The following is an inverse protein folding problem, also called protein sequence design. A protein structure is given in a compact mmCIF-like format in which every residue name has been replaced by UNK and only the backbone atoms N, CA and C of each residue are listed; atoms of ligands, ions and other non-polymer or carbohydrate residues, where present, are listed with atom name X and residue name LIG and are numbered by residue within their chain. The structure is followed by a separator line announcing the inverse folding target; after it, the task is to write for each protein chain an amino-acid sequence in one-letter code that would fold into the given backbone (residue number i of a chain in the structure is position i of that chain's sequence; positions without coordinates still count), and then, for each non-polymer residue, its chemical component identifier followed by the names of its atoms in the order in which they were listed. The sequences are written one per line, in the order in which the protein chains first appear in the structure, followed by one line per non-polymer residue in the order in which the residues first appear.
data_IF_147124836284
#
_entry.id   IF_147124836284
#
_cell.length_a   1.000
_cell.length_b   1.000
_cell.length_c   1.000
_cell.angle_alpha   90.00
_cell.angle_beta   90.00
_cell.angle_gamma   90.00
#
_symmetry.space_group_name_H-M   'P 1'
#
loop_
_entity.id
_entity.type
_entity.pdbx_description
1 polymer ?
#
# COMPACT_ATOMS: atom_id res chain seq x y z
N UNK A 1 24.05 2.93 -35.59
CA UNK A 1 24.19 4.04 -33.76
C UNK A 1 23.27 3.00 -32.87
N UNK A 2 23.81 3.30 -31.61
CA UNK A 2 23.26 2.65 -30.65
C UNK A 2 21.90 4.22 -29.74
N UNK A 3 20.98 3.47 -30.10
CA UNK A 3 19.96 4.44 -29.26
C UNK A 3 20.28 4.45 -28.01
N UNK A 4 21.05 5.85 -27.76
CA UNK A 4 20.80 6.20 -25.95
C UNK A 4 19.81 6.51 -26.21
N UNK A 5 19.42 5.79 -24.98
CA UNK A 5 17.78 6.54 -24.53
C UNK A 5 17.84 7.70 -24.07
N UNK A 6 16.31 8.28 -24.04
CA UNK A 6 16.27 9.70 -23.58
C UNK A 6 16.11 10.27 -22.10
N UNK A 7 16.42 9.04 -21.00
CA UNK A 7 17.05 9.19 -19.85
C UNK A 7 18.69 9.23 -19.61
N UNK A 8 19.45 8.83 -20.53
CA UNK A 8 20.96 9.02 -20.62
C UNK A 8 20.97 10.06 -21.56
N UNK A 9 20.57 11.00 -22.02
CA UNK A 9 20.81 12.13 -22.96
C UNK A 9 20.48 13.23 -21.56
N UNK A 10 19.30 13.08 -21.07
CA UNK A 10 19.17 13.82 -19.94
C UNK A 10 19.93 14.48 -18.89
N UNK A 11 20.41 13.14 -18.21
CA UNK A 11 21.02 13.26 -17.01
C UNK A 11 23.32 13.95 -17.54
N UNK A 12 23.06 13.35 -19.48
CA UNK A 12 24.28 14.07 -19.64
C UNK A 12 24.27 15.47 -19.45
N UNK A 13 22.85 16.32 -20.16
CA UNK A 13 22.94 17.52 -19.90
C UNK A 13 23.48 17.88 -18.63
N UNK A 14 22.21 17.96 -17.91
CA UNK A 14 22.12 18.25 -16.57
C UNK A 14 23.11 17.38 -15.22
N UNK A 15 23.95 16.58 -15.25
CA UNK A 15 24.99 15.96 -14.26
C UNK A 15 26.58 15.88 -15.66
N UNK A 16 27.37 16.89 -16.07
CA UNK A 16 28.07 15.67 -16.76
C UNK A 16 28.95 15.14 -16.16
N UNK A 17 28.86 15.13 -14.49
CA UNK A 17 29.82 14.05 -13.55
C UNK A 17 29.34 12.82 -14.01
N UNK A 18 27.93 12.55 -14.33
CA UNK A 18 27.20 11.27 -14.19
C UNK A 18 28.32 10.26 -14.98
N UNK A 19 28.92 10.14 -15.74
CA UNK A 19 29.69 9.35 -16.95
C UNK A 19 30.91 9.17 -16.46
N UNK A 20 31.53 10.38 -15.75
CA UNK A 20 32.79 9.71 -14.81
C UNK A 20 32.52 8.87 -14.09
N UNK A 21 31.84 8.68 -13.26
CA UNK A 21 31.18 7.86 -12.11
C UNK A 21 31.11 6.80 -12.53
N UNK A 22 31.54 5.82 -13.77
CA UNK A 22 31.11 4.25 -14.01
C UNK A 22 32.47 3.87 -13.90
N UNK A 23 32.90 3.59 -13.03
CA UNK A 23 34.36 3.03 -12.43
C UNK A 23 33.61 1.89 -12.97
N UNK A 24 34.83 0.64 -13.66
CA UNK A 24 34.41 -0.77 -13.63
C UNK A 24 34.48 -1.25 -12.44
N UNK A 25 33.25 -2.05 -12.26
CA UNK A 25 33.13 -2.92 -11.06
C UNK A 25 33.53 -4.17 -11.88
N UNK A 26 34.81 -4.44 -11.10
CA UNK A 26 35.09 -5.59 -11.57
C UNK A 26 33.94 -6.63 -10.83
N UNK A 27 33.06 -7.30 -11.22
CA UNK A 27 32.61 -8.56 -10.76
C UNK A 27 33.08 -9.44 -10.27
N UNK A 28 33.15 -9.45 -9.29
CA UNK A 28 33.78 -11.01 -8.03
C UNK A 28 32.17 -11.76 -8.59
N UNK A 29 32.19 -12.56 -8.83
CA UNK A 29 31.26 -13.87 -9.12
C UNK A 29 31.56 -14.14 -7.26
N UNK A 30 30.82 -13.91 -6.45
CA UNK A 30 30.87 -14.07 -5.41
C UNK A 30 29.62 -15.32 -5.48
N UNK A 31 30.22 -16.40 -5.55
CA UNK A 31 29.25 -17.60 -5.06
C UNK A 31 28.33 -17.51 -3.86
N UNK A 32 27.24 -17.19 -4.03
CA UNK A 32 26.33 -16.78 -3.07
C UNK A 32 25.62 -18.56 -2.84
N UNK A 33 26.04 -18.99 -1.82
CA UNK A 33 25.64 -19.99 -1.48
C UNK A 33 24.29 -20.02 -1.10
N UNK A 34 23.51 -21.10 -2.03
CA UNK A 34 21.73 -20.83 -1.35
C UNK A 34 22.14 -21.76 -0.24
N UNK A 35 22.00 -20.73 0.87
CA UNK A 35 21.11 -22.01 2.00
C UNK A 35 19.82 -22.18 1.72
N UNK A 36 19.75 -23.29 1.71
CA UNK A 36 18.84 -24.29 1.50
C UNK A 36 17.59 -23.84 2.50
N UNK A 37 16.94 -22.35 2.38
CA UNK A 37 15.78 -22.52 3.24
C UNK A 37 14.74 -23.50 3.40
N UNK A 38 14.57 -24.57 4.15
CA UNK A 38 14.36 -25.42 4.87
C UNK A 38 12.56 -24.68 4.78
N UNK A 39 11.73 -24.91 3.45
CA UNK A 39 10.36 -24.23 3.16
C UNK A 39 9.89 -25.06 4.91
N UNK A 40 9.74 -24.41 5.87
CA UNK A 40 8.51 -25.22 6.89
C UNK A 40 7.19 -25.20 5.70
N UNK A 41 7.00 -26.47 5.82
CA UNK A 41 5.31 -26.70 5.22
C UNK A 41 4.61 -25.71 5.63
N UNK A 42 3.59 -25.01 4.97
CA UNK A 42 2.51 -23.88 5.92
C UNK A 42 1.77 -25.07 5.70
N UNK A 43 1.38 -25.54 6.99
CA UNK A 43 0.09 -26.33 7.16
C UNK A 43 -1.33 -25.84 7.10
N UNK A 44 -1.50 -26.11 5.59
CA UNK A 44 -2.79 -25.09 4.84
C UNK A 44 -4.03 -25.83 5.85
N UNK A 45 -4.23 -26.41 6.86
CA UNK A 45 -5.31 -26.81 7.54
C UNK A 45 -5.89 -25.30 8.29
N UNK A 46 -6.84 -25.11 7.62
CA UNK A 46 -8.01 -24.33 7.74
C UNK A 46 -7.24 -22.30 8.13
N UNK A 47 -7.12 -22.12 7.34
CA UNK A 47 -7.31 -20.31 7.41
C UNK A 47 -8.53 -19.67 7.49
N UNK A 48 -9.52 -20.64 7.70
CA UNK A 48 -11.04 -19.82 7.77
C UNK A 48 -10.67 -19.19 9.29
N UNK A 49 -10.95 -17.69 9.04
CA UNK A 49 -11.25 -16.54 10.33
C UNK A 49 -12.44 -16.48 10.60
N UNK A 50 -12.54 -16.62 11.68
CA UNK A 50 -14.28 -16.24 12.09
C UNK A 50 -14.40 -14.42 12.12
N UNK A 51 -15.81 -14.51 11.55
CA UNK A 51 -16.00 -12.70 11.49
C UNK A 51 -16.10 -12.33 12.77
N UNK A 52 -16.89 -12.80 13.60
CA UNK A 52 -16.60 -12.49 14.71
C UNK A 52 -15.61 -11.71 15.61
N UNK A 53 -14.04 -12.22 14.87
CA UNK A 53 -12.90 -11.51 15.49
C UNK A 53 -12.52 -9.96 15.08
N UNK A 54 -13.29 -9.34 13.78
CA UNK A 54 -13.08 -8.49 13.12
C UNK A 54 -14.47 -7.65 13.47
N UNK A 55 -14.18 -6.74 14.42
CA UNK A 55 -15.54 -5.37 14.99
C UNK A 55 -15.88 -4.56 13.31
N UNK A 56 -17.07 -4.64 13.39
CA UNK A 56 -17.39 -3.92 12.45
C UNK A 56 -17.52 -2.22 12.66
N UNK A 57 -16.80 -1.25 11.48
CA UNK A 57 -16.63 0.17 12.12
C UNK A 57 -17.35 1.02 11.11
N UNK A 58 -17.47 2.10 11.59
CA UNK A 58 -17.23 3.05 10.59
C UNK A 58 -16.42 3.99 11.24
N UNK A 59 -15.34 4.58 9.50
CA UNK A 59 -14.65 5.55 10.10
C UNK A 59 -14.65 6.75 8.68
N UNK A 60 -14.53 7.76 9.42
CA UNK A 60 -14.65 9.13 9.43
C UNK A 60 -13.01 9.67 8.64
N UNK A 61 -12.74 9.83 7.48
CA UNK A 61 -11.25 10.43 7.07
C UNK A 61 -11.12 11.16 6.51
N UNK A 62 -9.95 11.97 6.30
CA UNK A 62 -9.82 13.04 5.02
C UNK A 62 -9.15 12.53 4.47
N UNK A 63 -9.79 12.53 2.54
CA UNK A 63 -9.30 12.46 1.50
C UNK A 63 -7.93 13.37 0.93
N UNK A 64 -7.55 12.64 -0.15
CA UNK A 64 -6.17 13.60 -0.56
C UNK A 64 -7.35 14.28 -2.00
N UNK A 65 -7.23 15.58 -1.89
CA UNK A 65 -7.76 15.92 -3.26
C UNK A 65 -6.62 16.85 -4.10
N UNK A 66 -6.66 16.69 -5.50
CA UNK A 66 -5.25 17.03 -6.36
C UNK A 66 -6.01 17.53 -7.61
N UNK A 67 -6.14 18.65 -7.77
CA UNK A 67 -6.22 19.73 -9.21
C UNK A 67 -4.90 19.49 -10.15
N UNK A 68 -5.09 19.34 -11.61
CA UNK A 68 -3.91 19.44 -12.72
C UNK A 68 -4.50 21.01 -13.18
N UNK A 69 -5.42 21.45 -12.83
CA UNK A 69 -5.62 23.13 -12.87
C UNK A 69 -4.61 23.76 -12.83
N UNK A 70 -4.56 25.10 -13.64
CA UNK A 70 -4.05 26.21 -12.96
C UNK A 70 -5.04 26.89 -12.21
N UNK A 71 -4.58 27.49 -10.67
CA UNK A 71 -4.75 28.02 -9.98
C UNK A 71 -3.59 29.25 -9.04
N UNK A 72 -4.70 30.08 -8.76
CA UNK A 72 -3.46 30.95 -7.55
C UNK A 72 -3.66 30.59 -6.35
N UNK A 73 -2.29 30.62 -5.73
CA UNK A 73 -2.29 30.86 -4.33
C UNK A 73 -3.34 31.12 -3.05
N UNK A 74 -3.87 32.12 -3.30
CA UNK A 74 -5.17 32.65 -2.52
C UNK A 74 -6.38 31.30 -2.81
N UNK A 75 -6.69 30.99 -3.81
CA UNK A 75 -7.78 29.91 -4.16
C UNK A 75 -7.31 28.96 -3.69
N UNK A 76 -5.84 28.20 -3.59
CA UNK A 76 -5.48 27.05 -3.09
C UNK A 76 -6.25 26.93 -1.70
N UNK A 77 -5.38 28.00 -1.12
CA UNK A 77 -5.35 28.21 0.39
C UNK A 77 -6.70 27.91 1.28
N UNK A 78 -7.74 28.04 0.31
CA UNK A 78 -9.07 28.15 1.00
C UNK A 78 -9.75 26.60 0.65
N UNK A 79 -9.47 25.69 0.15
CA UNK A 79 -9.26 24.38 -0.37
C UNK A 79 -9.00 23.73 1.03
N UNK A 80 -10.07 23.03 1.41
CA UNK A 80 -10.35 21.83 2.26
C UNK A 80 -10.54 20.20 2.13
N UNK A 81 -9.65 19.32 2.60
CA UNK A 81 -9.70 18.21 2.42
C UNK A 81 -11.43 17.11 2.71
N UNK A 82 -12.00 17.08 1.34
CA UNK A 82 -13.29 16.20 1.69
C UNK A 82 -13.31 15.08 2.88
N UNK A 83 -13.94 14.81 3.84
CA UNK A 83 -14.15 13.80 4.63
C UNK A 83 -14.99 12.78 4.00
N UNK A 84 -13.89 12.07 4.09
CA UNK A 84 -15.11 10.64 3.55
C UNK A 84 -15.46 9.79 4.47
N UNK A 85 -16.13 8.99 4.36
CA UNK A 85 -16.97 7.66 5.32
C UNK A 85 -16.50 6.65 4.55
N UNK A 86 -16.17 5.19 5.19
CA UNK A 86 -15.75 4.02 5.03
C UNK A 86 -16.17 3.33 6.02
N UNK A 87 -17.36 2.00 5.73
CA UNK A 87 -17.58 0.90 6.63
C UNK A 87 -17.13 -0.15 6.27
N UNK A 88 -17.15 -0.76 7.42
CA UNK A 88 -16.60 -2.22 6.82
C UNK A 88 -16.13 -3.12 8.02
N UNK A 89 -15.91 -4.18 8.40
CA UNK A 89 -14.52 -4.90 9.40
C UNK A 89 -13.28 -3.95 9.49
N UNK A 90 -12.63 -4.33 10.87
CA UNK A 90 -11.61 -3.55 10.74
C UNK A 90 -10.52 -4.43 11.23
N UNK A 91 -9.43 -4.94 9.77
CA UNK A 91 -9.02 -6.06 9.85
C UNK A 91 -7.50 -6.03 10.53
N UNK A 92 -6.96 -4.53 10.91
CA UNK A 92 -5.71 -4.10 11.27
C UNK A 92 -5.77 -2.72 11.22
N UNK A 93 -5.15 -2.37 12.64
CA UNK A 93 -4.93 -0.80 12.78
C UNK A 93 -2.95 -1.00 13.60
N UNK A 94 -2.17 -1.08 12.50
CA UNK A 94 -0.79 -1.12 12.78
C UNK A 94 -0.12 -0.61 11.93
N UNK A 95 1.36 -0.21 12.53
CA UNK A 95 2.25 0.63 11.23
C UNK A 95 2.11 1.82 10.71
N UNK A 96 0.77 2.55 11.68
CA UNK A 96 0.59 3.72 11.17
C UNK A 96 -0.28 3.86 10.10
N UNK A 97 -1.09 2.55 9.32
CA UNK A 97 -1.98 2.00 8.63
C UNK A 97 -3.30 1.42 8.98
N UNK A 98 -4.64 1.41 8.56
CA UNK A 98 -5.98 1.07 9.03
C UNK A 98 -6.36 0.39 7.88
N UNK A 99 -6.74 -1.14 8.00
CA UNK A 99 -7.38 -1.69 7.28
C UNK A 99 -8.28 -2.09 7.08
N UNK A 100 -9.49 -2.06 6.82
CA UNK A 100 -10.87 -2.78 6.40
C UNK A 100 -11.12 -3.46 5.14
N UNK A 101 -11.91 -4.25 5.33
CA UNK A 101 -12.88 -4.95 4.23
C UNK A 101 -14.46 -5.02 4.32
N UNK A 102 -15.18 -5.13 3.28
CA UNK A 102 -16.53 -5.02 3.66
C UNK A 102 -17.16 -6.18 3.22
N UNK A 103 -16.66 -7.06 2.00
CA UNK A 103 -17.06 -8.55 1.83
C UNK A 103 -16.28 -9.53 1.75
N UNK A 104 -16.47 -10.95 2.50
CA UNK A 104 -15.81 -12.34 2.32
C UNK A 104 -16.66 -13.14 2.42
N UNK A 105 -16.21 -14.18 1.49
CA UNK A 105 -16.52 -15.37 1.02
C UNK A 105 -16.36 -17.00 2.53
N UNK A 106 -17.36 -17.07 2.59
CA UNK A 106 -17.94 -18.52 3.65
C UNK A 106 -17.26 -19.37 3.57
N UNK A 107 -16.56 -20.30 4.04
CA UNK A 107 -16.46 -21.90 4.10
C UNK A 107 -17.57 -22.33 4.04
N UNK A 108 -17.76 -23.66 3.57
CA UNK A 108 -19.01 -24.50 3.88
C UNK A 108 -19.24 -24.59 5.17
N UNK A 109 -18.69 -24.79 6.08
CA UNK A 109 -19.57 -25.13 7.39
C UNK A 109 -20.17 -23.79 7.63
N UNK A 110 -19.79 -22.37 7.06
CA UNK A 110 -20.17 -20.88 7.72
C UNK A 110 -20.12 -20.40 8.07
N UNK A 111 -18.85 -21.05 9.42
CA UNK A 111 -18.76 -20.59 10.56
C UNK A 111 -17.40 -19.51 10.38
N UNK A 112 -16.23 -19.83 9.22
CA UNK A 112 -15.31 -19.13 8.99
C UNK A 112 -15.46 -18.51 7.31
N UNK A 113 -14.32 -17.88 7.40
CA UNK A 113 -14.45 -17.20 5.54
C UNK A 113 -12.57 -17.95 5.21
N UNK A 114 -12.35 -17.73 4.24
CA UNK A 114 -11.30 -17.91 3.56
C UNK A 114 -10.70 -16.76 2.86
N UNK A 115 -11.29 -15.92 2.48
CA UNK A 115 -11.22 -14.52 1.37
C UNK A 115 -11.91 -13.05 1.36
N UNK A 116 -11.19 -11.94 1.76
CA UNK A 116 -11.73 -10.69 1.93
C UNK A 116 -12.02 -10.21 0.28
N UNK A 117 -12.82 -9.71 0.24
CA UNK A 117 -13.13 -8.29 -0.92
C UNK A 117 -13.31 -6.98 -0.63
N UNK A 118 -13.23 -6.00 -1.27
CA UNK A 118 -13.68 -4.87 -1.34
C UNK A 118 -12.73 -4.16 -0.15
N UNK A 119 -11.46 -4.01 -0.34
CA UNK A 119 -10.38 -3.84 0.80
C UNK A 119 -10.35 -2.16 0.78
N UNK A 120 -10.49 -1.48 2.45
CA UNK A 120 -9.57 -0.39 2.33
C UNK A 120 -8.32 -0.09 2.90
N UNK A 121 -7.47 0.92 2.42
CA UNK A 121 -6.52 0.55 3.43
C UNK A 121 -5.84 2.78 3.67
N UNK A 122 -6.00 2.88 4.77
CA UNK A 122 -6.47 4.33 4.96
C UNK A 122 -4.88 4.53 5.92
N UNK A 123 -4.08 5.66 5.43
CA UNK A 123 -3.31 6.28 6.47
C UNK A 123 -4.02 6.23 7.80
N UNK A 124 -3.21 5.92 8.95
CA UNK A 124 -4.31 6.49 10.34
C UNK A 124 -4.21 7.52 10.82
N UNK A 125 -3.19 8.41 10.25
CA UNK A 125 -2.90 10.13 10.54
C UNK A 125 -4.18 10.86 9.72
N UNK A 126 -4.99 10.38 8.95
CA UNK A 126 -5.98 11.19 8.15
C UNK A 126 -7.48 10.82 8.84
N UNK A 127 -7.43 9.86 9.58
CA UNK A 127 -8.69 9.53 10.27
C UNK A 127 -8.91 10.19 11.59
N UNK A 128 -10.51 10.93 11.17
CA UNK A 128 -10.86 11.80 12.05
C UNK A 128 -11.76 11.36 13.55
N UNK A 129 -11.96 10.04 13.13
CA UNK A 129 -12.99 9.39 13.78
C UNK A 129 -13.45 7.77 13.34
N UNK A 130 -13.14 6.39 14.31
CA UNK A 130 -13.39 5.70 14.33
C UNK A 130 -15.07 5.06 15.40
N UNK A 131 -15.70 4.56 14.89
CA UNK A 131 -16.67 4.40 15.42
C UNK A 131 -17.26 2.76 15.70
N UNK A 132 -17.47 2.01 16.48
CA UNK A 132 -17.77 0.24 16.47
C UNK A 132 -18.79 0.64 16.45
N UNK A 133 -20.03 -0.43 15.16
CA UNK A 133 -21.14 -0.56 15.36
C UNK A 133 -21.34 -1.76 16.07
N UNK A 134 -22.53 -1.89 17.09
CA UNK A 134 -23.26 -2.77 17.55
C UNK A 134 -23.68 -4.00 16.26
#
# INVERSE_FOLDING_TARGET
MTEENFFDMFNRVHNPGYFYAKKKTNKRKSKRRIRNKKTIPLNLKSLGSDISKYPFVVIEWLDIEGDAGWSDTRALNKLSLPVCVSKGYLASQKNGITRIFTDYIKTKDKETFETIGNTTIIPTSVIQSIKKLS
#
